data_IF_111869216447
#
_entry.id   IF_111869216447
#
_cell.length_a   1.000
_cell.length_b   1.000
_cell.length_c   1.000
_cell.angle_alpha   90.00
_cell.angle_beta   90.00
_cell.angle_gamma   90.00
#
_symmetry.space_group_name_H-M   'P 1'
#
loop_
_entity.id
_entity.type
_entity.pdbx_description
1 polymer ?
#
# COMPACT_ATOMS: atom_id res chain seq x y z
N UNK A 1 -17.89 16.93 -21.66
CA UNK A 1 -16.75 15.40 -22.36
C UNK A 1 -16.37 15.17 -21.15
N UNK A 2 -16.51 13.70 -21.69
CA UNK A 2 -15.87 12.38 -20.62
C UNK A 2 -14.69 12.63 -19.98
N UNK A 3 -14.38 12.73 -18.52
CA UNK A 3 -13.11 12.66 -18.12
C UNK A 3 -12.92 11.38 -18.43
N UNK A 4 -10.82 11.85 -18.65
CA UNK A 4 -10.35 10.38 -18.82
C UNK A 4 -10.26 9.71 -18.29
N UNK A 5 -10.20 9.33 -17.10
CA UNK A 5 -10.81 8.20 -16.08
C UNK A 5 -11.76 7.44 -16.21
N UNK A 6 -12.88 8.42 -16.94
CA UNK A 6 -14.52 7.93 -17.68
C UNK A 6 -13.87 6.79 -18.60
N UNK A 7 -13.46 7.42 -19.61
CA UNK A 7 -12.88 6.89 -21.02
C UNK A 7 -11.98 5.43 -20.61
N UNK A 8 -11.24 5.52 -19.57
CA UNK A 8 -10.53 4.38 -19.20
C UNK A 8 -11.53 3.60 -18.81
N UNK A 9 -12.33 3.66 -18.13
CA UNK A 9 -13.53 2.55 -17.53
C UNK A 9 -14.37 2.21 -18.51
N UNK A 10 -14.64 2.61 -19.46
CA UNK A 10 -15.41 2.56 -20.72
C UNK A 10 -14.79 1.45 -21.52
N UNK A 11 -13.11 1.86 -21.66
CA UNK A 11 -12.57 0.94 -22.48
C UNK A 11 -12.08 -0.28 -22.06
N UNK A 12 -12.25 -0.33 -20.34
CA UNK A 12 -12.06 -2.04 -19.71
C UNK A 12 -13.56 -2.58 -19.40
N UNK A 13 -14.63 -2.03 -19.42
CA UNK A 13 -15.74 -2.41 -19.72
C UNK A 13 -16.29 -2.88 -20.64
N UNK A 14 -15.86 -2.40 -22.08
CA UNK A 14 -15.72 -2.87 -22.96
C UNK A 14 -14.90 -4.02 -23.40
N UNK A 15 -13.75 -4.77 -22.86
CA UNK A 15 -13.27 -5.31 -22.81
C UNK A 15 -13.95 -6.73 -22.12
N UNK A 16 -15.31 -6.56 -21.26
CA UNK A 16 -15.44 -7.41 -20.75
C UNK A 16 -14.84 -7.44 -19.08
N UNK A 17 -14.02 -6.80 -18.50
CA UNK A 17 -13.36 -6.37 -17.74
C UNK A 17 -13.85 -5.40 -16.43
N UNK A 18 -13.83 -5.74 -15.27
CA UNK A 18 -14.77 -4.89 -14.09
C UNK A 18 -13.10 -4.08 -13.72
N UNK A 19 -12.85 -2.99 -13.50
CA UNK A 19 -11.56 -1.81 -13.14
C UNK A 19 -12.03 -2.01 -11.21
N UNK A 20 -11.49 -2.53 -10.47
CA UNK A 20 -11.59 -2.84 -9.02
C UNK A 20 -10.92 -1.42 -8.36
N UNK A 21 -9.47 -1.02 -8.84
CA UNK A 21 -8.58 0.31 -8.90
C UNK A 21 -8.18 0.33 -9.61
N UNK A 22 -7.25 1.51 -10.11
CA UNK A 22 -6.02 2.10 -10.73
C UNK A 22 -5.28 2.98 -9.56
N UNK A 23 -4.22 2.72 -10.28
CA UNK A 23 -2.98 3.23 -9.64
C UNK A 23 -2.25 4.66 -10.57
N UNK A 24 -2.20 5.63 -10.50
CA UNK A 24 -1.33 6.53 -11.51
C UNK A 24 -0.08 6.27 -11.30
N UNK A 25 0.80 6.47 -12.47
CA UNK A 25 2.52 6.29 -12.50
C UNK A 25 2.47 7.37 -13.66
N UNK A 26 1.98 7.94 -14.33
CA UNK A 26 1.63 9.73 -14.72
C UNK A 26 0.67 10.06 -14.89
N UNK A 27 0.60 11.36 -15.45
CA UNK A 27 -0.50 11.80 -16.74
C UNK A 27 -1.12 10.78 -17.43
N UNK A 28 -0.38 9.48 -18.36
CA UNK A 28 -0.63 8.96 -19.42
C UNK A 28 -0.40 7.30 -19.04
N UNK A 29 -0.62 6.67 -17.83
CA UNK A 29 -0.30 5.59 -17.85
C UNK A 29 -0.59 5.18 -15.83
N UNK A 30 -1.41 4.22 -15.74
CA UNK A 30 -1.94 3.49 -14.81
C UNK A 30 -2.21 2.67 -14.66
N UNK A 31 -1.66 2.10 -13.71
CA UNK A 31 -2.29 0.60 -13.23
C UNK A 31 -2.89 0.26 -12.77
N UNK A 32 -3.96 -0.51 -13.40
CA UNK A 32 -4.79 -1.15 -13.25
C UNK A 32 -5.01 -2.89 -12.25
N UNK A 33 -5.86 -2.60 -11.64
CA UNK A 33 -6.92 -4.00 -10.80
C UNK A 33 -7.98 -4.00 -11.63
N UNK A 34 -7.96 -5.34 -11.98
CA UNK A 34 -9.37 -5.67 -13.00
C UNK A 34 -9.69 -6.88 -12.39
N UNK A 35 -10.93 -6.98 -12.28
CA UNK A 35 -11.30 -7.99 -12.24
C UNK A 35 -12.78 -8.92 -13.14
N UNK A 36 -11.72 -10.15 -13.49
CA UNK A 36 -12.35 -11.05 -14.58
C UNK A 36 -13.92 -11.56 -14.03
N UNK A 37 -14.45 -11.77 -15.65
CA UNK A 37 -15.95 -12.60 -14.93
C UNK A 37 -16.65 -13.46 -13.91
N UNK A 38 -15.42 -14.46 -14.51
CA UNK A 38 -14.98 -15.69 -13.35
C UNK A 38 -14.40 -14.86 -11.63
N UNK A 39 -14.79 -13.74 -11.71
CA UNK A 39 -14.10 -13.33 -10.17
C UNK A 39 -13.01 -13.25 -10.02
N UNK A 40 -11.90 -13.57 -10.62
CA UNK A 40 -10.68 -13.80 -10.59
C UNK A 40 -9.76 -12.35 -11.25
N UNK A 41 -8.72 -12.02 -10.36
CA UNK A 41 -8.31 -10.84 -10.01
C UNK A 41 -7.31 -10.28 -11.39
N UNK A 42 -7.37 -10.09 -11.96
CA UNK A 42 -5.74 -9.88 -12.82
C UNK A 42 -5.29 -8.66 -12.86
N UNK A 43 -3.63 -8.18 -13.14
CA UNK A 43 -3.37 -7.19 -13.12
C UNK A 43 -3.62 -6.46 -15.24
N UNK A 44 -3.33 -5.22 -14.95
CA UNK A 44 -3.16 -4.45 -16.29
C UNK A 44 -2.81 -3.03 -16.27
N UNK A 45 -1.88 -2.82 -17.33
CA UNK A 45 -2.52 -1.42 -17.58
C UNK A 45 -2.87 -0.53 -18.64
N UNK A 46 -2.83 0.88 -18.40
CA UNK A 46 -3.76 1.42 -19.16
C UNK A 46 -2.91 2.54 -19.81
N UNK A 47 -2.35 2.79 -21.25
CA UNK A 47 -0.97 3.39 -21.33
C UNK A 47 -1.85 4.17 -22.34
N UNK A 48 -1.67 5.83 -22.35
CA UNK A 48 -2.20 6.89 -23.50
C UNK A 48 -1.99 6.84 -24.70
N UNK A 49 -0.58 6.31 -24.97
CA UNK A 49 0.06 6.29 -25.86
C UNK A 49 -0.03 4.88 -26.67
N UNK A 50 -0.96 4.60 -27.90
CA UNK A 50 -1.00 3.00 -28.45
C UNK A 50 0.04 2.43 -28.61
N UNK A 51 1.40 3.11 -29.42
CA UNK A 51 2.32 2.39 -29.96
C UNK A 51 3.24 2.02 -28.29
N UNK A 52 3.16 2.68 -27.60
CA UNK A 52 3.86 2.46 -26.36
C UNK A 52 3.02 1.23 -25.14
N UNK A 53 1.70 1.53 -25.92
CA UNK A 53 1.08 0.16 -25.29
C UNK A 53 1.04 -1.01 -25.59
N UNK A 54 1.38 -1.17 -27.30
CA UNK A 54 1.93 -2.08 -28.45
C UNK A 54 3.42 -2.90 -28.13
N UNK A 55 3.93 -1.37 -27.67
CA UNK A 55 5.64 -1.83 -27.41
C UNK A 55 5.66 -2.58 -26.10
N UNK A 56 4.74 -2.25 -24.95
CA UNK A 56 5.05 -3.05 -23.63
C UNK A 56 4.33 -4.60 -23.61
N UNK A 57 3.22 -4.65 -24.50
CA UNK A 57 2.24 -6.08 -24.74
C UNK A 57 3.54 -6.94 -25.42
N UNK A 58 3.95 -6.09 -26.56
CA UNK A 58 5.02 -7.22 -26.91
C UNK A 58 6.42 -7.73 -26.26
N UNK A 59 6.46 -7.00 -25.75
CA UNK A 59 7.67 -6.77 -24.97
C UNK A 59 7.61 -7.96 -23.10
N UNK A 60 6.38 -7.91 -23.09
CA UNK A 60 5.82 -8.96 -21.66
C UNK A 60 5.16 -10.38 -22.64
N UNK A 61 5.04 -10.22 -23.34
CA UNK A 61 4.56 -11.74 -24.34
C UNK A 61 5.78 -12.22 -24.76
N UNK A 62 7.07 -11.52 -25.23
CA UNK A 62 8.31 -12.17 -25.76
C UNK A 62 9.03 -13.02 -23.86
N UNK A 63 8.69 -12.69 -23.21
CA UNK A 63 8.75 -13.50 -21.36
C UNK A 63 7.88 -13.98 -21.05
N UNK A 64 6.57 -14.68 -21.76
CA UNK A 64 5.26 -14.63 -21.08
C UNK A 64 4.89 -15.97 -21.19
N UNK A 65 4.03 -16.88 -20.76
CA UNK A 65 3.29 -17.80 -21.00
C UNK A 65 2.49 -17.54 -22.54
N UNK A 66 2.25 -18.32 -23.73
CA UNK A 66 1.27 -18.41 -24.57
C UNK A 66 -0.05 -17.42 -24.51
N UNK A 67 -0.54 -16.35 -24.51
CA UNK A 67 -1.92 -15.94 -23.98
C UNK A 67 -1.71 -15.44 -22.83
N UNK A 68 -1.31 -14.71 -22.26
CA UNK A 68 -0.64 -14.48 -20.78
C UNK A 68 -0.66 -12.94 -21.11
N UNK A 69 -0.51 -12.39 -22.54
CA UNK A 69 -0.76 -10.83 -22.39
C UNK A 69 -1.84 -10.62 -23.41
N UNK A 70 -2.45 -9.85 -23.24
CA UNK A 70 -4.27 -9.02 -24.49
C UNK A 70 -3.81 -8.04 -23.82
N UNK A 71 -4.00 -7.65 -25.28
CA UNK A 71 -4.47 -6.25 -25.93
C UNK A 71 -6.19 -6.27 -25.72
N UNK A 72 -6.41 -5.15 -25.19
CA UNK A 72 -8.15 -4.68 -25.26
C UNK A 72 -7.81 -3.09 -25.96
N UNK A 73 -8.65 -3.17 -26.80
CA UNK A 73 -8.71 -1.20 -27.54
C UNK A 73 -7.21 -1.13 -27.59
N UNK A 74 -6.91 0.63 -28.13
CA UNK A 74 -6.00 1.13 -28.07
C UNK A 74 -4.84 1.15 -26.84
N UNK A 75 -5.09 1.08 -25.28
CA UNK A 75 -4.56 1.25 -24.02
C UNK A 75 -4.60 0.18 -22.81
N UNK A 76 -5.87 -0.50 -23.41
CA UNK A 76 -5.68 -1.54 -22.44
C UNK A 76 -4.19 -2.23 -22.57
N UNK A 77 -3.39 -3.19 -21.69
CA UNK A 77 -2.84 -4.18 -21.25
C UNK A 77 -3.18 -5.26 -20.55
N UNK A 78 -3.66 -6.21 -20.89
CA UNK A 78 -3.61 -7.09 -19.50
C UNK A 78 -2.59 -7.87 -19.35
N UNK A 79 -2.57 -8.37 -18.13
CA UNK A 79 -1.15 -10.00 -17.54
C UNK A 79 -1.75 -10.43 -16.79
N UNK A 80 -1.77 -11.88 -17.74
CA UNK A 80 -2.36 -13.25 -16.43
C UNK A 80 -0.65 -13.98 -16.15
N UNK A 81 -1.11 -15.22 -15.22
CA UNK A 81 -0.07 -15.81 -15.33
C UNK A 81 1.28 -15.35 -14.86
N UNK A 82 1.11 -13.76 -13.81
CA UNK A 82 2.78 -13.45 -13.46
C UNK A 82 3.71 -13.34 -14.72
N UNK A 83 2.84 -12.38 -15.83
CA UNK A 83 3.42 -11.84 -16.99
C UNK A 83 3.98 -10.41 -16.90
N UNK A 84 5.22 -10.57 -16.73
CA UNK A 84 5.86 -9.29 -16.25
C UNK A 84 7.23 -8.72 -17.30
N UNK A 85 7.05 -8.26 -17.99
CA UNK A 85 8.90 -7.59 -18.39
C UNK A 85 9.73 -7.57 -17.86
N UNK A 86 9.44 -7.14 -16.52
CA UNK A 86 10.70 -6.38 -15.55
C UNK A 86 10.53 -7.35 -14.23
N UNK A 87 9.95 -7.77 -14.03
CA UNK A 87 9.82 -9.30 -13.32
C UNK A 87 10.07 -10.59 -13.51
N UNK A 88 10.49 -11.02 -14.52
CA UNK A 88 10.99 -11.73 -14.71
C UNK A 88 10.46 -13.33 -13.91
N UNK A 89 10.89 -12.87 -13.32
CA UNK A 89 11.22 -14.57 -11.92
C UNK A 89 9.30 -14.94 -11.16
N UNK A 90 8.61 -13.76 -12.00
CA UNK A 90 6.89 -13.82 -11.73
C UNK A 90 6.06 -14.91 -12.04
N UNK A 91 6.57 -14.90 -13.54
CA UNK A 91 5.67 -16.25 -14.43
C UNK A 91 6.01 -17.44 -13.94
N UNK A 92 7.31 -18.22 -13.83
CA UNK A 92 7.39 -19.29 -12.66
C UNK A 92 7.51 -19.25 -11.90
N UNK A 93 7.28 -18.50 -10.59
CA UNK A 93 6.85 -18.79 -9.51
C UNK A 93 5.56 -18.88 -9.38
N UNK A 94 4.49 -18.20 -10.25
CA UNK A 94 3.11 -18.68 -10.13
C UNK A 94 2.53 -19.93 -11.15
N UNK A 95 3.22 -20.04 -11.58
CA UNK A 95 3.24 -21.43 -12.49
C UNK A 95 3.32 -22.57 -11.43
N UNK A 96 4.09 -22.35 -10.41
CA UNK A 96 4.45 -23.62 -9.55
C UNK A 96 3.29 -23.99 -8.95
N UNK A 97 2.85 -25.40 -8.39
CA UNK A 97 2.22 -25.92 -7.69
C UNK A 97 1.90 -25.39 -6.20
N UNK A 98 0.81 -24.91 -5.63
CA UNK A 98 0.93 -24.56 -4.67
C UNK A 98 1.32 -23.21 -4.09
N UNK A 99 1.31 -22.17 -5.12
CA UNK A 99 1.19 -20.53 -5.30
C UNK A 99 -0.09 -19.87 -5.64
N UNK A 100 0.31 -18.92 -4.85
CA UNK A 100 -1.04 -17.94 -5.12
C UNK A 100 -0.82 -16.55 -4.95
N UNK A 101 -1.07 -16.09 -6.27
CA UNK A 101 -0.45 -14.63 -6.65
C UNK A 101 -1.60 -13.26 -5.61
N UNK A 102 -1.11 -13.13 -4.74
CA UNK A 102 -1.81 -12.35 -4.01
C UNK A 102 -1.95 -10.90 -4.10
N UNK A 103 -0.76 -9.98 -4.58
CA UNK A 103 -0.78 -8.95 -5.55
C UNK A 103 0.24 -8.36 -6.32
N UNK A 104 -0.32 -7.89 -8.16
CA UNK A 104 0.56 -7.55 -9.08
C UNK A 104 0.72 -6.41 -9.15
N UNK A 105 1.81 -5.59 -8.98
CA UNK A 105 1.83 -4.30 -9.62
C UNK A 105 2.53 -4.27 -10.82
N UNK A 106 2.02 -4.47 -12.46
CA UNK A 106 2.93 -4.51 -13.23
C UNK A 106 4.43 -3.55 -13.52
N UNK A 107 5.07 -4.21 -13.73
CA UNK A 107 6.46 -3.70 -13.89
C UNK A 107 6.97 -3.04 -12.32
N UNK A 108 6.42 -3.07 -11.26
CA UNK A 108 6.97 -2.55 -10.12
C UNK A 108 7.14 -3.99 -8.65
N UNK A 109 6.45 -4.58 -8.37
CA UNK A 109 6.63 -5.31 -7.73
C UNK A 109 5.26 -6.96 -7.38
N UNK A 110 5.25 -8.02 -7.65
CA UNK A 110 4.92 -8.65 -6.71
C UNK A 110 4.70 -9.36 -5.62
N UNK A 111 3.98 -10.10 -4.62
CA UNK A 111 3.72 -10.84 -4.15
C UNK A 111 3.08 -12.25 -4.09
N UNK A 112 3.52 -12.95 -3.85
CA UNK A 112 3.02 -14.85 -3.91
C UNK A 112 2.89 -15.41 -2.91
N UNK A 113 2.01 -15.96 -2.17
CA UNK A 113 1.80 -16.69 -1.08
C UNK A 113 2.09 -18.50 -1.55
N UNK A 114 2.90 -18.85 -1.17
CA UNK A 114 3.54 -20.38 -1.00
C UNK A 114 2.71 -21.29 0.07
N UNK A 115 2.18 -22.02 -0.84
CA UNK A 115 1.19 -22.93 0.49
C UNK A 115 1.56 -24.04 -0.06
N UNK A 116 2.52 -25.44 0.28
CA UNK A 116 2.84 -26.85 -0.47
C UNK A 116 2.08 -28.00 0.67
N UNK A 117 1.75 -27.66 1.86
CA UNK A 117 1.67 -28.53 2.54
C UNK A 117 2.67 -29.10 3.33
N UNK A 118 3.79 -29.23 2.81
CA UNK A 118 5.04 -29.90 3.19
C UNK A 118 5.71 -29.16 4.29
N UNK A 119 5.67 -27.32 4.43
CA UNK A 119 6.13 -26.92 5.04
C UNK A 119 5.25 -25.37 5.45
N UNK A 120 5.31 -24.88 6.55
CA UNK A 120 4.48 -23.52 6.75
C UNK A 120 4.16 -22.79 5.74
N UNK A 121 3.44 -21.78 5.32
CA UNK A 121 3.15 -21.04 4.37
C UNK A 121 4.22 -19.69 4.48
N UNK A 122 4.48 -19.44 3.53
CA UNK A 122 5.22 -18.43 3.04
C UNK A 122 5.22 -17.50 1.93
N UNK A 123 5.20 -15.92 1.97
CA UNK A 123 5.84 -15.05 0.99
C UNK A 123 6.70 -14.94 0.22
N UNK A 124 6.47 -14.68 -1.03
CA UNK A 124 7.74 -14.12 -1.64
C UNK A 124 7.36 -13.34 -2.87
N UNK A 125 8.14 -11.92 -2.37
CA UNK A 125 8.02 -10.72 -2.85
C UNK A 125 8.78 -10.38 -4.17
N UNK A 126 8.18 -10.51 -5.10
CA UNK A 126 9.71 -9.86 -6.79
C UNK A 126 9.39 -8.38 -6.91
N UNK A 127 10.48 -8.32 -6.38
CA UNK A 127 11.18 -7.01 -7.10
C UNK A 127 11.97 -6.72 -7.98
N UNK A 128 12.43 -5.35 -8.51
CA UNK A 128 13.08 -4.94 -9.41
C UNK A 128 14.44 -4.42 -9.05
N UNK A 129 15.53 -5.07 -9.64
CA UNK A 129 17.38 -5.03 -9.17
C UNK A 129 17.32 -5.42 -7.58
N UNK A 130 18.42 -4.51 -6.91
CA UNK A 130 18.46 -5.46 -5.35
C UNK A 130 17.87 -4.90 -4.55
N UNK A 131 16.55 -4.16 -4.31
CA UNK A 131 15.78 -4.21 -3.90
C UNK A 131 15.10 -5.23 -2.98
N UNK A 132 15.10 -6.52 -3.34
CA UNK A 132 14.93 -7.68 -2.25
C UNK A 132 15.74 -7.60 -1.67
N UNK A 133 17.42 -7.61 -1.50
CA UNK A 133 18.08 -7.33 -0.49
C UNK A 133 18.45 -6.67 0.33
N UNK A 134 18.20 -5.08 -0.07
CA UNK A 134 17.71 -4.02 0.93
C UNK A 134 16.36 -4.42 1.76
N UNK A 135 15.19 -4.47 1.22
CA UNK A 135 14.23 -4.87 1.83
C UNK A 135 14.61 -6.08 2.80
N UNK A 136 15.59 -7.04 2.97
CA UNK A 136 15.71 -8.33 3.44
C UNK A 136 16.65 -7.68 4.64
N UNK A 137 17.72 -6.94 4.36
CA UNK A 137 18.65 -6.66 5.54
C UNK A 137 17.54 -5.32 6.74
N UNK A 138 16.43 -5.07 5.79
CA UNK A 138 15.84 -4.30 6.99
C UNK A 138 14.57 -5.02 7.62
N UNK A 139 13.92 -5.78 7.33
CA UNK A 139 13.17 -6.96 8.15
C UNK A 139 14.53 -7.78 9.31
N UNK A 140 15.39 -8.13 8.84
CA UNK A 140 16.31 -8.54 9.98
C UNK A 140 16.63 -7.70 11.33
N UNK A 141 17.13 -6.40 10.16
CA UNK A 141 17.28 -5.64 11.29
C UNK A 141 16.31 -5.26 12.38
N UNK A 142 15.11 -5.13 12.16
CA UNK A 142 13.52 -4.58 12.96
C UNK A 142 13.25 -5.83 13.50
N UNK A 143 13.39 -7.18 12.97
CA UNK A 143 13.77 -8.26 13.69
C UNK A 143 14.18 -8.68 15.03
N UNK A 144 15.55 -8.51 14.66
CA UNK A 144 16.76 -8.47 15.66
C UNK A 144 16.77 -7.19 16.32
N UNK A 145 16.00 -6.21 16.15
CA UNK A 145 15.62 -5.40 17.17
C UNK A 145 14.25 -5.58 17.99
N UNK A 146 13.75 -6.86 17.96
CA UNK A 146 12.66 -7.45 18.42
C UNK A 146 10.81 -7.09 17.70
N UNK A 147 10.96 -6.68 16.92
CA UNK A 147 9.95 -5.88 16.31
C UNK A 147 8.92 -7.18 15.79
N UNK A 148 7.96 -7.41 15.97
CA UNK A 148 7.08 -8.43 15.53
C UNK A 148 6.62 -8.59 14.02
N UNK A 149 7.90 -8.61 13.18
CA UNK A 149 7.95 -8.44 11.54
C UNK A 149 8.05 -9.96 10.67
N UNK A 150 7.69 -10.27 9.61
CA UNK A 150 8.15 -11.51 9.06
C UNK A 150 9.63 -11.57 8.88
N UNK A 151 9.80 -13.09 9.14
CA UNK A 151 11.53 -13.50 9.14
C UNK A 151 11.83 -14.02 8.11
N UNK A 152 12.88 -13.11 7.68
CA UNK A 152 13.14 -13.27 5.89
C UNK A 152 14.18 -14.45 5.93
N UNK A 153 13.89 -15.69 5.10
CA UNK A 153 14.56 -16.90 4.78
C UNK A 153 15.62 -16.83 4.18
N UNK A 154 16.58 -17.38 4.30
CA UNK A 154 18.15 -17.15 3.60
C UNK A 154 17.74 -17.63 2.12
N UNK A 155 19.06 -17.45 1.61
CA UNK A 155 18.87 -18.23 0.36
C UNK A 155 18.18 -17.90 -1.21
N UNK A 156 17.33 -17.04 -1.02
CA UNK A 156 16.86 -16.67 -2.38
C UNK A 156 18.00 -15.81 -2.72
N UNK A 157 17.17 -15.47 -4.30
CA UNK A 157 17.93 -14.75 -5.42
C UNK A 157 17.84 -12.98 -5.06
N UNK A 158 18.33 -12.08 -5.77
CA UNK A 158 18.67 -10.67 -5.40
C UNK A 158 17.09 -10.08 -5.75
N UNK A 159 16.62 -10.53 -6.71
CA UNK A 159 15.16 -10.58 -7.17
C UNK A 159 14.03 -10.46 -6.09
N UNK A 160 14.21 -11.30 -5.13
CA UNK A 160 13.38 -12.50 -3.96
C UNK A 160 13.39 -12.28 -2.77
N UNK A 161 12.64 -11.50 -2.20
CA UNK A 161 12.52 -11.65 -0.93
C UNK A 161 11.44 -12.45 -0.34
N UNK A 162 11.95 -13.56 0.08
CA UNK A 162 11.19 -14.62 0.63
C UNK A 162 10.89 -14.57 2.68
N UNK A 163 9.84 -14.69 2.73
CA UNK A 163 9.55 -14.32 4.55
C UNK A 163 8.81 -15.24 5.11
N UNK A 164 8.67 -16.07 5.97
CA UNK A 164 7.58 -16.48 6.78
C UNK A 164 6.11 -15.87 7.04
N UNK A 165 5.27 -16.65 7.06
CA UNK A 165 4.25 -15.91 6.68
C UNK A 165 3.56 -15.96 8.49
N UNK A 166 3.45 -14.46 8.96
CA UNK A 166 3.02 -14.50 10.06
C UNK A 166 1.42 -14.80 10.33
N UNK A 167 1.41 -15.22 11.75
CA UNK A 167 -0.35 -15.69 12.36
C UNK A 167 -1.19 -14.53 12.07
N UNK A 168 -2.45 -14.65 11.86
CA UNK A 168 -3.39 -13.78 12.19
C UNK A 168 -3.90 -13.39 10.94
N UNK A 169 -4.92 -11.94 10.90
CA UNK A 169 -5.70 -11.57 10.24
C UNK A 169 -5.59 -9.96 10.22
N UNK A 170 -5.82 -9.41 9.45
CA UNK A 170 -6.02 -7.91 9.24
C UNK A 170 -6.28 -7.00 10.07
N UNK A 171 -6.10 -5.96 10.71
CA UNK A 171 -6.98 -5.01 11.24
C UNK A 171 -8.18 -5.09 10.24
N UNK A 172 -7.64 -4.58 9.25
CA UNK A 172 -8.44 -4.28 8.14
C UNK A 172 -9.51 -5.83 7.92
N UNK A 173 -9.54 -7.24 7.93
CA UNK A 173 -10.33 -7.93 7.37
C UNK A 173 -10.93 -8.43 8.67
N UNK A 174 -10.44 -8.20 10.31
CA UNK A 174 -11.44 -8.23 11.45
C UNK A 174 -12.24 -7.06 11.22
N UNK A 175 -12.14 -5.77 10.61
CA UNK A 175 -13.38 -5.03 10.90
C UNK A 175 -14.18 -5.19 9.95
N UNK A 176 -14.09 -5.57 8.72
CA UNK A 176 -14.93 -6.09 7.39
C UNK A 176 -15.64 -7.53 7.71
N UNK A 177 -15.07 -8.19 8.76
CA UNK A 177 -15.98 -9.49 9.25
C UNK A 177 -16.99 -9.18 10.71
N UNK A 178 -16.48 -7.76 11.07
CA UNK A 178 -17.26 -7.61 12.40
C UNK A 178 -16.82 -8.00 13.48
N UNK A 179 -15.25 -8.76 13.63
CA UNK A 179 -14.88 -9.23 14.47
C UNK A 179 -14.95 -8.62 15.50
N UNK A 180 -14.80 -8.27 16.97
CA UNK A 180 -14.59 -7.91 18.55
C UNK A 180 -13.18 -7.18 18.11
N UNK A 181 -13.39 -5.78 17.72
CA UNK A 181 -11.82 -5.00 17.52
C UNK A 181 -12.42 -4.38 18.77
N UNK A 182 -11.33 -4.16 20.47
CA UNK A 182 -11.55 -2.99 21.49
C UNK A 182 -10.98 -2.06 21.11
N UNK A 183 -10.98 -1.05 21.78
CA UNK A 183 -10.15 0.39 22.50
C UNK A 183 -8.93 -0.15 23.10
N UNK A 184 -8.58 -1.49 23.65
CA UNK A 184 -7.34 -2.02 23.93
C UNK A 184 -6.55 -2.53 22.72
N UNK A 185 -7.30 -2.51 21.93
CA UNK A 185 -6.03 -2.76 20.59
C UNK A 185 -5.51 -2.25 19.59
N UNK A 186 -6.09 -0.79 19.96
CA UNK A 186 -5.46 0.30 19.57
C UNK A 186 -4.57 1.16 20.38
N UNK A 187 -4.72 1.09 21.78
CA UNK A 187 -3.70 0.90 22.43
C UNK A 187 -2.67 0.17 22.48
N UNK A 188 -2.89 -1.21 21.98
CA UNK A 188 -1.72 -2.23 21.45
C UNK A 188 -0.92 -1.82 20.61
N UNK A 189 -1.53 -1.38 19.27
CA UNK A 189 -1.24 -0.85 18.20
C UNK A 189 -0.35 0.58 18.12
N UNK A 190 -0.97 1.58 19.68
CA UNK A 190 0.09 2.64 19.78
C UNK A 190 1.26 2.17 19.99
N UNK A 191 1.41 1.36 21.27
CA UNK A 191 2.76 0.99 21.71
C UNK A 191 3.35 0.04 20.62
N UNK A 192 2.92 -0.92 19.97
CA UNK A 192 3.93 -1.46 18.86
C UNK A 192 4.62 -0.53 17.99
N UNK A 193 3.52 0.96 17.59
CA UNK A 193 4.30 1.74 16.51
C UNK A 193 5.35 2.70 17.44
N UNK A 194 5.30 3.01 18.82
CA UNK A 194 6.53 3.15 19.38
C UNK A 194 7.25 2.29 19.83
N UNK A 195 7.54 1.75 19.76
CA UNK A 195 8.30 0.45 19.51
C UNK A 195 9.45 0.41 18.79
N UNK A 196 8.31 0.74 17.30
CA UNK A 196 9.20 1.22 15.94
C UNK A 196 9.84 2.19 15.63
N UNK A 197 8.93 3.48 15.65
CA UNK A 197 9.74 5.03 16.36
C UNK A 197 11.04 4.81 17.42
N UNK A 198 11.51 3.97 18.17
CA UNK A 198 12.42 3.53 19.01
C UNK A 198 13.80 2.88 18.22
N UNK A 199 13.49 1.99 17.42
CA UNK A 199 14.48 0.89 16.72
C UNK A 199 15.59 2.29 16.50
N UNK A 200 16.62 2.15 17.04
CA UNK A 200 17.79 2.16 15.96
C UNK A 200 17.83 2.58 14.70
N UNK A 201 17.61 3.58 14.09
CA UNK A 201 18.21 3.24 12.18
C UNK A 201 19.04 2.87 11.50
N UNK A 202 19.01 2.15 10.84
CA UNK A 202 20.54 1.27 10.30
C UNK A 202 21.08 2.11 9.31
N UNK A 203 21.95 2.21 9.12
CA UNK A 203 22.87 3.46 7.98
C UNK A 203 22.52 3.61 7.05
N UNK A 204 22.28 4.88 6.00
CA UNK A 204 21.64 4.75 5.41
C UNK A 204 20.15 4.91 4.84
N UNK A 205 19.59 4.80 6.33
CA UNK A 205 17.60 5.06 6.51
C UNK A 205 17.71 6.19 5.69
N UNK A 206 16.74 6.58 4.86
CA UNK A 206 16.45 7.83 4.29
C UNK A 206 16.07 8.64 5.10
N UNK A 207 15.46 10.10 4.77
CA UNK A 207 14.93 10.81 5.40
C UNK A 207 13.43 11.04 4.83
N UNK A 208 12.69 11.54 5.58
CA UNK A 208 11.21 12.07 5.00
C UNK A 208 10.66 12.98 6.02
N UNK A 209 10.52 14.80 5.01
CA UNK A 209 10.53 15.56 5.84
C UNK A 209 8.52 15.77 5.77
N UNK A 210 8.15 17.09 5.88
CA UNK A 210 7.00 17.67 5.78
C UNK A 210 6.99 18.06 4.66
N UNK A 211 7.83 18.63 4.03
CA UNK A 211 7.84 18.72 2.75
C UNK A 211 7.89 17.66 1.38
N UNK A 212 8.63 16.44 1.59
CA UNK A 212 8.23 15.44 0.72
C UNK A 212 6.98 14.77 1.03
N UNK A 213 5.57 14.69 2.15
CA UNK A 213 5.16 14.91 2.64
C UNK A 213 3.85 15.47 1.68
N UNK A 214 4.24 17.68 1.56
CA UNK A 214 3.66 17.59 0.50
C UNK A 214 3.52 17.75 -0.86
N UNK A 215 4.92 17.39 -1.17
CA UNK A 215 4.93 16.75 -2.65
C UNK A 215 4.19 15.90 -2.81
N UNK A 216 4.52 14.94 -1.80
CA UNK A 216 3.66 13.20 -2.07
C UNK A 216 2.25 13.58 -2.67
N UNK A 217 1.35 14.50 -1.66
CA UNK A 217 0.16 14.68 -1.95
C UNK A 217 0.08 15.88 -2.72
N UNK A 218 0.89 17.35 -3.14
CA UNK A 218 0.84 17.66 -4.48
C UNK A 218 0.54 17.10 -5.83
N UNK A 219 1.82 15.68 -5.86
CA UNK A 219 1.72 14.96 -7.07
C UNK A 219 0.12 14.04 -6.93
N UNK A 220 -0.72 13.53 -6.03
CA UNK A 220 -1.38 12.87 -5.93
C UNK A 220 -2.72 13.62 -6.50
N UNK A 221 -2.74 14.88 -5.81
CA UNK A 221 -4.35 15.57 -6.45
C UNK A 221 -3.47 16.19 -7.71
N UNK A 222 -2.46 16.38 -8.42
CA UNK A 222 -2.31 17.01 -10.00
C UNK A 222 -2.57 15.55 -10.36
N UNK A 223 -2.37 14.54 -10.27
CA UNK A 223 -2.72 13.28 -11.10
C UNK A 223 -4.24 12.90 -11.25
N UNK A 224 -4.81 13.37 -9.91
CA UNK A 224 -6.32 12.87 -9.81
C UNK A 224 -6.84 14.12 -11.16
N UNK A 225 -6.90 15.24 -10.89
CA UNK A 225 -6.71 16.37 -11.99
C UNK A 225 -6.51 16.48 -13.07
N UNK A 226 -5.17 15.39 -13.66
CA UNK A 226 -5.11 15.29 -15.11
C UNK A 226 -5.95 14.15 -15.54
N UNK A 227 -6.43 13.77 -14.57
CA UNK A 227 -7.48 12.20 -14.97
C UNK A 227 -8.64 12.97 -15.04
N UNK A 228 -9.47 14.05 -14.79
CA UNK A 228 -10.76 14.29 -14.57
C UNK A 228 -10.95 14.43 -12.88
N UNK A 229 -10.42 14.15 -12.46
CA UNK A 229 -10.68 13.71 -10.61
C UNK A 229 -10.54 14.65 -9.71
N UNK A 230 -10.41 15.80 -10.56
CA UNK A 230 -9.98 16.65 -9.05
C UNK A 230 -11.26 17.52 -8.48
N UNK A 231 -12.70 16.60 -9.06
CA UNK A 231 -13.68 17.80 -8.57
C UNK A 231 -13.99 16.96 -7.04
N UNK A 232 -13.68 15.63 -6.73
CA UNK A 232 -13.41 14.22 -5.90
C UNK A 232 -11.88 14.48 -4.80
N UNK A 233 -11.49 15.55 -4.82
CA UNK A 233 -10.59 16.03 -4.00
C UNK A 233 -11.06 17.15 -3.39
N UNK A 234 -10.66 17.12 -2.08
CA UNK A 234 -11.03 18.61 -1.05
C UNK A 234 -9.72 19.51 -1.41
N UNK A 235 -10.72 20.99 -1.59
CA UNK A 235 -9.65 21.91 -1.73
C UNK A 235 -8.52 22.05 -0.56
N UNK A 236 -8.09 23.44 -0.50
CA UNK A 236 -7.42 24.27 0.28
C UNK A 236 -6.12 23.16 1.05
N UNK A 237 -5.64 22.58 -0.27
CA UNK A 237 -3.77 22.02 0.02
C UNK A 237 -3.08 22.80 0.37
N UNK A 238 -3.07 23.96 -0.37
CA UNK A 238 -1.83 25.04 0.09
C UNK A 238 -1.86 25.74 1.43
N UNK A 239 -3.39 25.61 2.33
CA UNK A 239 -4.01 25.90 3.33
C UNK A 239 -3.36 24.69 4.75
N UNK A 240 -3.39 23.16 4.19
CA UNK A 240 -3.09 22.12 4.86
C UNK A 240 -1.77 22.02 5.12
N UNK A 241 -1.06 22.14 3.74
CA UNK A 241 0.84 22.34 3.77
C UNK A 241 1.09 23.44 4.54
N UNK A 242 0.37 24.40 4.40
CA UNK A 242 0.77 25.36 5.93
C UNK A 242 0.86 25.64 6.76
N UNK A 243 -0.03 24.90 6.95
CA UNK A 243 -0.19 24.74 8.79
C UNK A 243 0.25 23.27 9.31
N UNK A 244 0.59 22.23 8.22
CA UNK A 244 1.81 21.75 8.64
C UNK A 244 3.31 22.08 8.66
N UNK A 245 3.46 22.78 7.83
CA UNK A 245 5.01 23.65 7.89
C UNK A 245 4.87 24.44 9.11
N UNK A 246 3.87 24.93 9.70
CA UNK A 246 3.65 25.46 11.16
C UNK A 246 3.79 24.94 12.34
N UNK A 247 3.72 23.59 12.11
CA UNK A 247 3.82 22.71 13.43
C UNK A 247 5.48 23.01 13.97
N UNK A 248 5.34 22.78 14.98
CA UNK A 248 7.58 23.01 15.35
C UNK A 248 8.17 21.56 15.12
N UNK A 249 8.87 21.16 14.19
CA UNK A 249 9.44 20.22 14.49
C UNK A 249 9.39 19.72 15.52
N UNK A 250 9.61 17.77 15.53
CA UNK A 250 10.21 16.95 16.41
C UNK A 250 11.64 16.96 16.98
N UNK A 251 11.90 16.98 18.18
CA UNK A 251 13.14 16.85 18.52
C UNK A 251 14.00 15.86 17.94
N UNK A 252 13.23 14.27 18.03
CA UNK A 252 14.61 14.13 17.05
C UNK A 252 13.64 13.59 15.90
N UNK A 253 13.97 12.84 14.92
CA UNK A 253 12.95 12.22 14.04
C UNK A 253 13.32 10.97 14.76
N UNK A 254 12.40 10.02 13.86
CA UNK A 254 12.27 8.64 14.11
C UNK A 254 12.02 7.25 13.54
N UNK A 255 12.21 6.22 13.28
CA UNK A 255 12.32 5.17 12.08
C UNK A 255 10.20 5.07 11.96
N UNK A 256 9.94 5.55 11.01
CA UNK A 256 8.76 5.78 10.52
C UNK A 256 8.38 4.28 9.01
N UNK A 257 7.13 4.12 9.44
CA UNK A 257 6.76 3.08 8.61
C UNK A 257 5.95 3.51 7.64
N UNK A 258 5.70 5.06 7.19
CA UNK A 258 5.09 5.65 6.51
C UNK A 258 3.89 5.47 5.42
N UNK A 259 3.25 4.50 5.79
CA UNK A 259 2.49 3.42 4.92
C UNK A 259 1.50 2.56 5.59
N UNK A 260 1.38 3.14 7.24
CA UNK A 260 1.17 2.61 8.65
C UNK A 260 -0.73 2.75 8.27
N UNK A 261 -1.11 1.35 8.40
CA UNK A 261 -2.69 1.55 7.89
C UNK A 261 -2.79 0.20 8.62
N UNK A 262 -4.42 -0.17 8.52
CA UNK A 262 -5.11 -1.11 8.60
C UNK A 262 -4.64 -2.63 8.39
N UNK A 263 -4.11 -2.63 6.84
CA UNK A 263 -3.36 -4.09 5.99
C UNK A 263 -2.27 -4.01 6.77
N UNK A 264 -1.76 -3.39 7.34
CA UNK A 264 -0.40 -3.45 8.07
C UNK A 264 -0.35 -4.18 9.25
N UNK A 265 -1.30 -4.67 9.39
CA UNK A 265 -1.61 -4.83 11.28
C UNK A 265 -1.93 -5.95 11.05
N UNK A 266 -1.12 -7.22 11.50
CA UNK A 266 -1.51 -8.46 11.73
C UNK A 266 -2.01 -8.11 13.38
N UNK A 267 -3.05 -9.12 13.43
CA UNK A 267 -3.76 -9.70 15.05
C UNK A 267 -3.20 -11.08 14.86
N UNK A 268 -2.82 -11.75 15.93
CA UNK A 268 -2.44 -13.28 15.99
C UNK A 268 -3.64 -13.56 16.80
N UNK A 269 -4.42 -14.41 16.47
CA UNK A 269 -5.38 -14.62 17.28
C UNK A 269 -5.54 -15.76 18.72
N UNK A 270 -4.46 -16.60 18.49
CA UNK A 270 -3.82 -17.14 19.90
C UNK A 270 -3.34 -16.82 20.55
N UNK A 271 -2.50 -15.59 20.44
CA UNK A 271 -1.79 -14.98 21.63
C UNK A 271 -1.96 -12.86 21.80
N UNK A 272 -3.67 -12.87 20.86
CA UNK A 272 -4.12 -11.25 21.01
C UNK A 272 -2.88 -10.35 20.63
N UNK A 273 -1.54 -10.38 19.98
CA UNK A 273 -0.16 -9.30 19.72
C UNK A 273 -0.48 -9.13 18.17
N UNK A 274 0.20 -8.03 17.99
CA UNK A 274 0.38 -7.27 17.15
C UNK A 274 1.23 -7.37 16.24
N UNK A 275 1.33 -7.58 14.99
CA UNK A 275 2.79 -7.68 13.90
C UNK A 275 2.29 -6.43 12.85
N UNK A 276 3.96 -6.00 12.38
CA UNK A 276 3.63 -5.29 10.72
C UNK A 276 3.78 -6.07 10.14
N UNK A 277 3.57 -5.07 8.85
CA UNK A 277 3.61 -5.89 7.68
C UNK A 277 4.02 -4.86 6.32
N UNK A 278 4.68 -4.89 5.25
CA UNK A 278 5.32 -3.99 4.38
C UNK A 278 6.09 -2.52 4.64
N UNK A 279 7.04 -3.40 5.24
CA UNK A 279 8.17 -1.81 5.74
C UNK A 279 9.33 -1.41 4.94
N UNK A 280 8.62 -1.54 3.65
CA UNK A 280 9.42 -0.71 2.37
C UNK A 280 9.72 0.30 2.61
N UNK A 281 8.79 1.08 3.15
CA UNK A 281 9.18 3.05 3.21
C UNK A 281 9.38 2.99 4.17
N UNK A 282 10.29 2.83 5.45
CA UNK A 282 10.91 3.63 5.91
C UNK A 282 11.58 4.36 5.87
N UNK A 283 11.55 5.32 6.72
CA UNK A 283 12.37 6.53 6.51
C UNK A 283 12.87 7.33 8.10
N UNK A 284 13.43 7.75 8.14
CA UNK A 284 13.56 8.87 9.83
C UNK A 284 12.27 10.11 9.45
N UNK A 285 11.46 10.81 10.29
CA UNK A 285 10.97 11.41 9.96
C UNK A 285 9.76 12.07 11.40
N UNK A 286 8.34 12.59 11.51
CA UNK A 286 8.14 12.84 12.33
C UNK A 286 6.88 11.66 12.40
N UNK A 287 6.90 11.25 14.15
CA UNK A 287 6.46 10.33 14.17
C UNK A 287 4.60 10.43 14.37
N UNK A 288 4.40 11.57 13.79
CA UNK A 288 2.77 12.42 14.00
C UNK A 288 2.60 11.72 12.40
N UNK A 289 3.47 11.43 11.41
CA UNK A 289 2.40 11.19 10.42
C UNK A 289 2.36 9.34 10.18
N UNK A 290 2.92 8.67 10.85
CA UNK A 290 2.19 7.06 10.69
C UNK A 290 0.55 6.95 11.89
N UNK A 291 1.01 7.84 13.04
CA UNK A 291 -0.24 7.98 13.40
C UNK A 291 -1.58 8.26 13.18
N UNK A 292 -1.45 10.03 12.45
CA UNK A 292 -1.84 10.36 11.77
C UNK A 292 -2.52 9.63 10.12
N UNK A 293 -1.94 8.66 9.94
CA UNK A 293 -2.29 7.93 8.46
C UNK A 293 -2.98 6.59 8.89
N UNK A 294 -2.54 6.19 10.00
CA UNK A 294 -3.50 5.37 10.60
C UNK A 294 -4.66 6.03 11.38
N UNK A 295 -5.19 6.99 11.95
CA UNK A 295 -6.00 7.55 12.40
C UNK A 295 -7.01 8.04 11.24
N UNK A 296 -6.72 8.72 10.14
CA UNK A 296 -7.32 8.95 8.72
C UNK A 296 -8.05 7.43 8.22
N UNK A 297 -6.90 6.72 8.43
CA UNK A 297 -7.72 5.18 7.73
C UNK A 297 -8.90 4.78 8.63
N UNK A 298 -9.13 4.55 9.67
CA UNK A 298 -10.13 4.27 10.50
C UNK A 298 -11.56 5.63 10.40
N UNK A 299 -11.20 6.58 9.44
CA UNK A 299 -12.57 7.28 9.13
C UNK A 299 -12.99 6.92 8.13
N UNK A 300 -11.97 6.66 7.27
CA UNK A 300 -11.62 5.83 5.85
C UNK A 300 -12.80 4.85 6.31
N UNK A 301 -12.50 3.84 6.57
CA UNK A 301 -13.09 2.22 7.23
C UNK A 301 -14.53 3.00 7.50
N UNK A 302 -14.66 4.00 8.82
CA UNK A 302 -16.40 4.10 8.98
C UNK A 302 -16.91 5.17 7.79
N UNK A 303 -16.99 5.65 6.81
CA UNK A 303 -17.11 5.84 5.50
C UNK A 303 -17.98 4.79 4.82
N UNK A 304 -16.49 3.77 4.73
CA UNK A 304 -16.90 2.33 3.81
C UNK A 304 -17.83 1.60 5.11
N UNK A 305 -18.46 2.18 5.91
CA UNK A 305 -19.19 0.93 6.76
C UNK A 305 -18.67 -0.12 7.43
N UNK A 306 -17.13 -0.21 7.51
CA UNK A 306 -16.21 -1.49 7.46
C UNK A 306 -16.39 -0.70 9.02
N UNK A 307 -16.54 0.18 10.47
CA UNK A 307 -16.22 0.74 11.08
C UNK A 307 -17.19 1.25 11.95
N UNK A 308 -17.97 1.39 12.81
CA UNK A 308 -19.14 2.83 13.41
C UNK A 308 -17.82 3.76 13.37
N UNK A 309 -18.79 4.98 13.03
CA UNK A 309 -18.40 6.21 13.11
C UNK A 309 -18.17 6.33 14.71
N UNK A 310 -18.71 6.08 15.41
CA UNK A 310 -18.98 6.29 17.16
C UNK A 310 -17.56 6.32 17.77
N UNK A 311 -17.04 4.92 17.11
CA UNK A 311 -15.59 4.56 17.65
C UNK A 311 -14.67 5.50 17.44
N UNK A 312 -14.63 6.01 16.08
CA UNK A 312 -13.11 6.73 15.63
C UNK A 312 -12.93 7.42 16.63
N UNK A 313 -13.25 8.39 17.36
CA UNK A 313 -12.60 9.44 18.15
C UNK A 313 -11.47 8.43 19.10
N UNK A 314 -12.82 7.58 19.75
CA UNK A 314 -12.52 6.91 20.85
C UNK A 314 -10.98 5.73 20.74
N UNK A 315 -10.96 5.91 19.73
CA UNK A 315 -10.24 4.44 18.90
C UNK A 315 -8.70 5.36 18.46
N UNK A 316 -8.61 6.27 17.63
CA UNK A 316 -7.81 7.30 17.66
C UNK A 316 -7.40 7.81 18.99
N UNK A 317 -7.64 8.31 20.23
CA UNK A 317 -7.19 9.01 21.26
C UNK A 317 -6.43 7.12 21.80
N UNK A 318 -6.87 6.52 22.13
CA UNK A 318 -6.55 5.22 21.98
C UNK A 318 -5.02 4.64 22.03
N UNK A 319 -5.15 4.97 20.25
CA UNK A 319 -3.82 5.11 19.68
C UNK A 319 -2.93 5.57 20.14
N UNK A 320 -3.33 7.07 20.10
CA UNK A 320 -2.41 8.07 20.67
C UNK A 320 -1.68 7.96 22.25
N UNK A 321 -3.01 7.53 23.17
CA UNK A 321 -2.49 6.97 24.50
C UNK A 321 -1.62 5.94 24.63
N UNK A 322 -1.77 5.00 23.60
CA UNK A 322 -0.98 3.66 23.43
C UNK A 322 0.48 3.93 22.94
N UNK A 323 0.79 5.35 22.43
CA UNK A 323 1.90 5.70 21.73
C UNK A 323 2.66 6.34 22.77
N UNK A 324 2.01 6.90 23.58
CA UNK A 324 2.34 7.74 24.77
C UNK A 324 2.45 9.17 23.75
N UNK A 325 1.68 9.76 22.84
CA UNK A 325 1.78 11.10 22.43
C UNK A 325 1.57 12.27 23.37
N UNK A 326 2.54 13.21 23.35
CA UNK A 326 2.69 13.91 23.82
C UNK A 326 2.00 15.52 23.60
N UNK A 327 1.61 16.64 23.94
CA UNK A 327 1.60 17.74 23.44
C UNK A 327 1.78 18.11 21.48
N UNK A 328 3.17 17.88 21.38
CA UNK A 328 3.60 18.38 20.17
C UNK A 328 3.21 17.38 19.25
N UNK A 329 3.44 16.60 19.63
CA UNK A 329 2.76 14.98 19.05
C UNK A 329 1.28 14.98 18.41
N UNK A 330 0.63 15.11 19.08
CA UNK A 330 -0.37 15.53 19.08
C UNK A 330 -1.31 16.54 18.38
N UNK A 331 -0.82 17.52 18.71
CA UNK A 331 -0.59 18.92 17.45
C UNK A 331 -0.32 18.71 16.06
N UNK A 332 1.13 17.81 15.88
CA UNK A 332 1.15 17.72 14.85
C UNK A 332 0.48 16.24 13.80
N UNK A 333 -0.18 15.21 14.41
CA UNK A 333 -0.93 14.70 14.27
C UNK A 333 -2.41 14.58 13.21
N UNK A 334 -2.66 16.18 13.95
CA UNK A 334 -3.69 17.13 13.42
C UNK A 334 -3.56 17.08 12.37
N UNK A 335 -2.01 17.93 11.87
CA UNK A 335 -1.83 18.73 11.16
C UNK A 335 -1.74 17.23 9.56
N UNK A 336 -0.69 16.65 10.15
CA UNK A 336 -0.51 15.43 9.10
C UNK A 336 -1.81 14.70 8.65
N UNK A 337 -3.05 14.72 9.90
CA UNK A 337 -4.54 14.32 8.96
C UNK A 337 -4.64 15.03 8.35
N UNK A 338 -4.77 16.28 8.06
CA UNK A 338 -5.59 17.09 7.19
C UNK A 338 -4.43 16.62 5.67
N UNK A 339 -3.31 16.61 5.63
CA UNK A 339 -2.71 16.39 4.66
C UNK A 339 -3.03 14.65 4.28
N UNK A 340 -3.02 14.11 5.05
CA UNK A 340 -3.44 12.74 4.71
C UNK A 340 -4.68 12.49 4.17
N UNK A 341 -5.88 13.01 4.40
CA UNK A 341 -7.07 13.20 4.15
C UNK A 341 -7.22 13.81 2.56
N UNK A 342 -6.28 14.61 2.30
CA UNK A 342 -6.05 15.12 1.02
C UNK A 342 -5.95 13.82 0.29
N UNK A 343 -4.58 13.56 0.45
CA UNK A 343 -4.08 12.59 0.03
C UNK A 343 -4.71 11.13 -0.43
N UNK A 344 -5.59 10.97 0.56
CA UNK A 344 -6.37 9.76 0.52
C UNK A 344 -7.68 9.92 -0.36
N UNK A 345 -8.12 11.10 -0.38
CA UNK A 345 -9.02 11.46 -1.50
C UNK A 345 -8.73 11.25 -2.58
N UNK A 346 -7.67 11.83 -3.10
CA UNK A 346 -6.96 11.62 -4.31
C UNK A 346 -6.33 10.37 -4.98
N UNK A 347 -5.55 9.25 -3.95
CA UNK A 347 -6.02 7.96 -4.08
C UNK A 347 -6.98 7.17 -4.31
N UNK A 348 -8.10 7.23 -3.63
CA UNK A 348 -8.78 6.70 -3.54
C UNK A 348 -10.68 7.27 -4.72
N UNK A 349 -10.24 8.14 -5.12
CA UNK A 349 -11.19 8.96 -6.71
C UNK A 349 -10.39 8.16 -7.66
N UNK A 350 -9.56 7.54 -8.04
CA UNK A 350 -8.79 5.88 -9.21
C UNK A 350 -9.98 4.98 -8.81
N UNK A 351 -11.16 4.40 -7.54
CA UNK A 351 -11.53 3.38 -7.90
C UNK A 351 -13.01 3.51 -7.63
N UNK A 352 -13.73 2.21 -8.39
CA UNK A 352 -14.94 2.74 -8.82
C UNK A 352 -15.63 2.38 -7.75
N UNK A 353 -16.69 3.12 -7.68
CA UNK A 353 -17.86 3.51 -6.14
C UNK A 353 -17.30 4.38 -5.05
N UNK A 354 -16.60 4.79 -5.35
CA UNK A 354 -16.29 5.91 -4.10
C UNK A 354 -15.33 5.63 -3.05
N UNK A 355 -14.69 6.21 -2.71
CA UNK A 355 -13.79 6.05 -1.29
C UNK A 355 -14.28 6.18 -0.09
#
# INVERSE_FOLDING_TARGET
MLTRFAAVRAEVAAAGLDLERAQPRSSTHLLLHLRQPDGMLVPGQWIADADEADRVARRTAAGAPAGAVERHGDHVVVQRHGADRRLPELAPLVAAPGTHLVAHRPERRAVVRVDRGDAPPHFVKVLRGDRATEAAATLEHLAAAGLPVPRVRPGAPSALLVTEALPGTTLHDLLATRAAVRTSDLHAIGALVRRLHDVAPAPGTPHHDDGDEADLTRRAVGLAAAYGLGAEVPAGLDDVVARLAAVPAPDRPVLLHRDLHDKQLLRDPATGSWSLLDLDLLALGDPALDLANMAVHLELRARQGLLDAALVAGWSAALLEGYGADERTRLAVEAHAAVARVRLAAVYAFRPGGG
#
